data_IF_030306758904
#
_entry.id   IF_030306758904
#
_cell.length_a   1.000
_cell.length_b   1.000
_cell.length_c   1.000
_cell.angle_alpha   90.00
_cell.angle_beta   90.00
_cell.angle_gamma   90.00
#
_symmetry.space_group_name_H-M   'P 1'
#
loop_
_entity.id
_entity.type
_entity.pdbx_description
1 polymer ?
#
# COMPACT_ATOMS: atom_id res chain seq x y z
N UNK A 1 15.96 1.86 7.16
CA UNK A 1 15.15 1.41 6.20
C UNK A 1 13.51 2.01 6.51
N UNK A 2 12.92 2.09 5.17
CA UNK A 2 11.34 2.55 5.15
C UNK A 2 10.48 1.37 5.51
N UNK A 3 9.45 1.68 6.35
CA UNK A 3 8.32 0.35 6.74
C UNK A 3 7.94 -0.73 5.79
N UNK A 4 7.51 0.25 4.46
CA UNK A 4 7.19 -0.19 3.23
C UNK A 4 8.27 -1.36 2.55
N UNK A 5 9.12 -0.52 2.80
CA UNK A 5 10.44 -1.78 2.54
C UNK A 5 10.79 -3.42 2.98
N UNK A 6 10.57 -3.16 4.52
CA UNK A 6 10.48 -4.25 5.14
C UNK A 6 9.16 -5.55 5.08
N UNK A 7 7.97 -4.70 4.88
CA UNK A 7 6.46 -5.30 4.17
C UNK A 7 7.00 -6.07 3.10
N UNK A 8 7.38 -5.33 1.66
CA UNK A 8 7.45 -6.20 0.77
C UNK A 8 8.62 -6.85 0.74
N UNK A 9 10.38 -6.93 1.54
CA UNK A 9 10.91 -7.90 1.75
C UNK A 9 10.08 -8.91 2.42
N UNK A 10 9.66 -9.32 3.53
CA UNK A 10 8.44 -10.34 4.60
C UNK A 10 8.00 -10.63 2.93
N UNK A 11 7.05 -10.13 2.41
CA UNK A 11 6.49 -11.08 1.44
C UNK A 11 7.02 -11.57 0.52
N UNK A 12 8.15 -11.53 -0.16
CA UNK A 12 8.87 -11.98 -1.05
C UNK A 12 9.28 -12.77 -0.44
N UNK A 13 9.70 -12.83 0.66
CA UNK A 13 10.50 -14.18 1.24
C UNK A 13 9.63 -14.99 1.63
N UNK A 14 8.25 -14.83 2.13
CA UNK A 14 7.42 -15.93 2.25
C UNK A 14 6.72 -16.26 1.27
N UNK A 15 6.22 -15.20 0.27
CA UNK A 15 5.41 -16.08 -0.73
C UNK A 15 5.38 -15.32 -2.11
N UNK A 16 5.21 -16.23 -3.12
CA UNK A 16 4.90 -15.94 -4.33
C UNK A 16 3.80 -15.17 -4.65
N UNK A 17 3.84 -13.52 -4.76
CA UNK A 17 2.62 -12.43 -4.49
C UNK A 17 2.75 -11.95 -5.61
N UNK A 18 1.12 -11.20 -6.25
CA UNK A 18 1.51 -10.56 -7.29
C UNK A 18 0.34 -9.08 -6.69
N UNK A 19 -0.29 -9.26 -5.88
CA UNK A 19 -1.45 -8.18 -4.90
C UNK A 19 -1.09 -8.77 -3.16
N UNK A 20 -0.79 -7.42 -2.70
CA UNK A 20 -0.69 -7.49 -1.42
C UNK A 20 -1.56 -6.04 -0.91
N UNK A 21 -2.40 -6.74 0.45
CA UNK A 21 -3.71 -5.45 0.69
C UNK A 21 -3.33 -5.09 2.00
N UNK A 22 -2.73 -4.09 2.42
CA UNK A 22 -2.34 -3.16 3.44
C UNK A 22 -3.30 -2.76 4.31
N UNK A 23 -4.19 -3.26 5.45
CA UNK A 23 -4.44 -2.61 6.22
C UNK A 23 -3.90 -1.42 7.21
N UNK A 24 -3.20 -0.30 7.20
CA UNK A 24 -2.37 0.17 8.14
C UNK A 24 -3.24 1.80 8.19
N UNK A 25 -3.70 1.98 9.52
CA UNK A 25 -3.71 3.80 9.91
C UNK A 25 -2.57 4.63 9.16
N UNK A 26 -1.09 3.97 9.93
CA UNK A 26 0.29 5.25 9.86
C UNK A 26 0.24 5.25 8.39
N UNK A 27 0.02 4.08 7.66
CA UNK A 27 0.37 4.27 6.30
C UNK A 27 -0.13 4.14 5.27
N UNK A 28 -1.27 4.79 5.96
CA UNK A 28 -2.16 5.26 4.99
C UNK A 28 -2.52 6.71 4.51
N UNK A 29 -1.18 7.26 4.72
CA UNK A 29 -0.73 9.04 4.68
C UNK A 29 0.81 8.88 3.78
N UNK A 30 0.78 7.74 3.00
CA UNK A 30 2.05 7.50 2.40
C UNK A 30 2.00 8.51 0.90
N UNK A 31 2.73 9.10 1.18
CA UNK A 31 2.89 10.39 0.14
C UNK A 31 4.03 10.12 -1.08
N UNK A 32 5.15 9.60 -0.59
CA UNK A 32 6.39 9.73 -1.12
C UNK A 32 6.75 8.05 -1.24
N UNK A 33 6.61 7.36 -2.91
CA UNK A 33 6.65 6.02 -2.97
C UNK A 33 8.23 5.33 -3.15
N UNK A 34 8.61 4.37 -2.91
CA UNK A 34 10.40 4.11 -2.99
C UNK A 34 10.49 2.82 -3.41
N UNK A 35 9.49 1.94 -4.41
CA UNK A 35 9.68 0.59 -4.74
C UNK A 35 9.48 0.77 -6.30
N UNK A 36 10.56 1.09 -6.42
CA UNK A 36 10.17 1.08 -8.52
C UNK A 36 9.86 -0.07 -9.28
N UNK A 37 9.60 -1.42 -8.43
CA UNK A 37 9.22 -2.71 -9.33
C UNK A 37 7.54 -3.39 -8.18
N UNK A 38 6.91 -1.78 -7.75
CA UNK A 38 6.00 -2.88 -6.81
C UNK A 38 4.87 -1.28 -7.07
N UNK A 39 3.50 -1.26 -7.63
CA UNK A 39 3.18 -0.20 -7.69
C UNK A 39 2.21 -0.26 -6.17
N UNK A 40 1.84 1.05 -6.24
CA UNK A 40 1.50 1.70 -4.62
C UNK A 40 -0.27 2.57 -5.49
N UNK A 41 -1.37 1.42 -5.29
CA UNK A 41 -2.41 2.11 -5.06
C UNK A 41 -3.39 2.09 -3.57
N UNK A 42 -3.77 3.52 -3.38
CA UNK A 42 -4.54 3.78 -2.46
C UNK A 42 -6.00 3.79 -2.71
N UNK A 43 -6.33 3.12 -1.47
CA UNK A 43 -8.49 2.83 -1.45
C UNK A 43 -8.57 3.83 -0.27
N UNK A 44 -9.35 4.90 -0.52
CA UNK A 44 -10.16 5.75 0.61
C UNK A 44 -11.62 4.98 1.08
N UNK A 45 -11.71 4.29 1.93
CA UNK A 45 -12.67 3.41 2.18
C UNK A 45 -13.92 4.12 2.34
N UNK A 46 -13.90 5.57 2.97
CA UNK A 46 -14.72 6.30 3.57
C UNK A 46 -15.52 6.94 2.02
N UNK A 47 -14.75 7.32 0.97
CA UNK A 47 -15.66 7.94 0.27
C UNK A 47 -15.41 7.20 -1.00
N UNK A 48 -14.61 5.95 -1.13
CA UNK A 48 -15.12 4.79 -2.38
C UNK A 48 -13.92 5.17 -3.07
N UNK A 49 -12.94 6.24 -2.79
CA UNK A 49 -12.31 6.74 -4.34
C UNK A 49 -10.61 5.87 -4.20
N UNK A 50 -10.21 5.26 -4.97
CA UNK A 50 -9.19 5.19 -5.87
C UNK A 50 -7.97 6.13 -6.08
N UNK A 51 -6.68 6.32 -5.79
CA UNK A 51 -5.63 6.64 -6.48
C UNK A 51 -4.31 5.97 -6.38
N UNK A 52 -3.51 5.95 -8.11
CA UNK A 52 -2.40 5.45 -7.63
C UNK A 52 -1.56 6.33 -7.20
N UNK A 53 -0.69 6.26 -6.12
CA UNK A 53 0.33 6.36 -5.39
C UNK A 53 2.14 6.57 -6.48
N UNK A 54 2.05 5.41 -6.72
CA UNK A 54 3.27 4.62 -7.68
C UNK A 54 2.41 3.69 -8.96
N UNK A 55 2.84 4.24 -9.75
CA UNK A 55 2.50 3.13 -11.41
C UNK A 55 3.88 3.30 -11.93
N UNK A 56 4.42 1.91 -11.75
CA UNK A 56 5.54 1.46 -12.84
C UNK A 56 5.17 1.26 -14.49
N UNK A 57 5.34 1.57 -15.48
CA UNK A 57 4.94 1.79 -16.80
C UNK A 57 5.77 0.36 -17.00
N UNK A 58 5.92 -0.54 -16.30
CA UNK A 58 6.39 -1.59 -16.94
C UNK A 58 5.55 -2.89 -16.49
N UNK A 59 4.98 -3.65 -18.03
CA UNK A 59 4.57 -4.92 -17.94
C UNK A 59 5.27 -6.19 -18.26
N UNK A 60 5.65 -7.02 -17.49
CA UNK A 60 4.26 -8.18 -17.15
C UNK A 60 4.98 -9.06 -16.18
N UNK A 61 4.17 -9.18 -14.85
CA UNK A 61 4.55 -9.64 -13.23
C UNK A 61 4.60 -8.84 -12.66
N UNK A 62 4.09 -7.74 -12.73
CA UNK A 62 3.71 -6.31 -11.41
C UNK A 62 3.03 -6.70 -10.32
N UNK A 63 3.99 -6.64 -9.52
CA UNK A 63 3.33 -6.91 -7.87
C UNK A 63 2.38 -5.02 -7.83
N UNK A 64 1.49 -5.27 -6.86
CA UNK A 64 0.76 -4.38 -6.44
C UNK A 64 0.71 -4.21 -5.09
N UNK A 65 1.15 -3.07 -3.91
CA UNK A 65 0.45 -2.98 -2.95
C UNK A 65 -0.71 -1.87 -3.05
N UNK A 66 -1.72 -2.94 -2.15
CA UNK A 66 -3.22 -1.19 -2.19
C UNK A 66 -3.40 -1.01 -0.39
N UNK A 67 -3.14 -0.01 -0.73
CA UNK A 67 -3.28 0.78 1.01
C UNK A 67 -4.65 1.28 1.06
N UNK A 68 -5.14 0.08 2.08
CA UNK A 68 -6.46 0.63 2.70
C UNK A 68 -6.80 1.55 3.61
N UNK A 69 -6.82 2.71 3.28
CA UNK A 69 -7.27 4.07 4.40
C UNK A 69 -8.80 3.85 4.79
N UNK A 70 -8.83 3.53 5.84
CA UNK A 70 -10.26 2.97 6.44
C UNK A 70 -10.60 4.50 7.48
N UNK A 71 -9.94 5.28 7.38
CA UNK A 71 -10.29 6.86 8.34
C UNK A 71 -9.08 7.33 9.20
N UNK A 72 -9.38 8.72 9.91
CA UNK A 72 -8.56 8.62 10.86
C UNK A 72 -8.76 8.14 12.49
N UNK A 73 -7.76 7.24 13.03
CA UNK A 73 -7.80 7.18 14.26
C UNK A 73 -7.79 8.55 15.32
N UNK A 74 -9.14 8.92 15.64
CA UNK A 74 -9.64 10.39 15.78
C UNK A 74 -11.23 9.93 16.81
N UNK A 75 -11.56 8.72 16.99
CA UNK A 75 -12.50 8.46 17.64
C UNK A 75 -12.20 7.67 19.06
N UNK A 76 -12.08 8.96 20.13
CA UNK A 76 -12.09 8.19 21.13
C UNK A 76 -13.43 7.37 21.45
N UNK A 77 -13.59 6.16 21.67
CA UNK A 77 -14.51 5.49 22.28
C UNK A 77 -15.09 6.15 23.67
N UNK A 78 -16.26 6.95 23.59
CA UNK A 78 -16.72 7.57 24.89
C UNK A 78 -17.84 6.41 24.76
#
# INVERSE_FOLDING_TARGET
>A
MSVLKSIVAGLDQMWTWKVGMLFCPQLANVQTWTLPDVDCMKIDCQTGIYKWVHGSNAKRGQKVITLIQTGRSGGVVG
#
